data_IF_957475727902
#
_entry.id   IF_957475727902
#
_cell.length_a   1.000
_cell.length_b   1.000
_cell.length_c   1.000
_cell.angle_alpha   90.00
_cell.angle_beta   90.00
_cell.angle_gamma   90.00
#
_symmetry.space_group_name_H-M   'P 1'
#
loop_
_entity.id
_entity.type
_entity.pdbx_description
1 polymer ?
#
# COMPACT_ATOMS: atom_id res chain seq x y z
N UNK A 1 7.96 9.80 -11.97
CA UNK A 1 8.91 10.19 -11.49
C UNK A 1 8.04 9.06 -10.16
N UNK A 2 9.17 8.01 -9.83
CA UNK A 2 8.42 7.45 -8.78
C UNK A 2 8.27 8.54 -7.43
N UNK A 3 7.14 8.41 -7.01
CA UNK A 3 6.93 9.49 -5.73
C UNK A 3 7.84 8.75 -4.75
N UNK A 4 8.57 9.47 -3.65
CA UNK A 4 8.89 8.61 -2.53
C UNK A 4 8.28 7.60 -1.47
N UNK A 5 6.99 7.48 -1.25
CA UNK A 5 6.29 6.61 -0.67
C UNK A 5 6.07 5.21 -1.59
N UNK A 6 6.19 5.39 -3.31
CA UNK A 6 5.96 4.33 -3.91
C UNK A 6 7.00 3.47 -3.58
N UNK A 7 8.10 3.71 -2.89
CA UNK A 7 9.47 3.06 -2.70
C UNK A 7 9.12 2.45 -1.29
N UNK A 8 8.88 2.83 -0.01
CA UNK A 8 8.40 2.01 0.88
C UNK A 8 7.28 1.24 0.69
N UNK A 9 5.70 1.55 0.22
CA UNK A 9 5.22 1.07 -0.13
C UNK A 9 5.77 -0.62 -1.19
N UNK A 10 6.72 -0.46 -1.99
CA UNK A 10 6.96 -1.22 -2.78
C UNK A 10 7.69 -2.54 -1.51
N UNK A 11 8.76 -1.41 -0.63
CA UNK A 11 9.82 -2.12 0.45
C UNK A 11 8.72 -2.98 1.38
N UNK A 12 7.35 -3.00 1.49
CA UNK A 12 6.32 -3.35 2.44
C UNK A 12 6.07 -4.56 1.97
N UNK A 13 5.66 -4.62 0.29
CA UNK A 13 5.03 -5.45 -0.19
C UNK A 13 6.19 -6.66 -1.10
N UNK A 14 7.48 -6.35 -0.87
CA UNK A 14 8.13 -7.04 -0.92
C UNK A 14 7.92 -8.52 0.14
N UNK A 15 7.86 -8.70 0.95
CA UNK A 15 7.38 -9.28 2.72
C UNK A 15 5.90 -10.29 1.94
N UNK A 16 5.33 -9.60 1.43
CA UNK A 16 3.72 -9.84 1.20
C UNK A 16 4.21 -10.78 -0.42
N UNK A 17 4.24 -12.17 -0.67
CA UNK A 17 4.73 -12.83 -2.06
C UNK A 17 3.15 -12.72 -2.52
N UNK A 18 2.13 -13.14 -1.52
CA UNK A 18 0.60 -13.34 -2.04
C UNK A 18 0.10 -12.01 -2.68
N UNK A 19 0.69 -10.68 -2.64
CA UNK A 19 -0.05 -10.13 -3.02
C UNK A 19 0.70 -9.54 -4.50
N UNK A 20 -0.08 -9.67 -5.44
CA UNK A 20 0.76 -9.70 -7.12
C UNK A 20 0.47 -8.84 -7.63
N UNK A 21 -0.39 -7.42 -7.44
CA UNK A 21 -0.39 -6.30 -7.86
C UNK A 21 -1.16 -5.40 -6.90
N UNK A 22 -0.43 -3.90 -6.79
CA UNK A 22 -1.26 -2.74 -5.66
C UNK A 22 -1.11 -1.36 -6.92
N UNK A 23 -2.23 -0.54 -6.40
CA UNK A 23 -2.40 0.24 -7.22
C UNK A 23 -2.58 1.46 -5.72
N UNK A 24 -2.14 2.18 -6.21
CA UNK A 24 -1.80 3.65 -5.29
C UNK A 24 -2.75 4.63 -6.33
N UNK A 25 -3.72 4.86 -5.47
CA UNK A 25 -4.64 5.76 -5.98
C UNK A 25 -4.86 7.04 -5.11
N UNK A 26 -5.78 7.67 -4.64
CA UNK A 26 -6.77 8.58 -4.02
C UNK A 26 -5.32 10.41 -3.98
N UNK A 27 -5.29 10.53 -3.10
CA UNK A 27 -4.74 12.32 -2.92
C UNK A 27 -3.35 12.24 -3.20
N UNK A 28 -2.81 11.25 -2.33
CA UNK A 28 -1.40 10.21 -3.02
C UNK A 28 -1.00 10.62 -4.34
N UNK A 29 -1.57 9.73 -5.21
CA UNK A 29 -1.42 9.35 -6.47
C UNK A 29 -1.34 10.78 -7.06
N UNK A 30 -2.17 11.30 -7.03
CA UNK A 30 -2.94 12.62 -7.79
C UNK A 30 -1.48 13.90 -7.22
N UNK A 31 -0.57 13.60 -6.46
CA UNK A 31 0.12 14.67 -6.19
C UNK A 31 -0.61 15.83 -4.95
N UNK A 32 -1.48 15.49 -4.80
CA UNK A 32 -2.78 16.33 -3.80
C UNK A 32 -2.37 15.91 -2.22
N UNK A 33 -1.59 14.81 -1.52
CA UNK A 33 -1.25 14.88 -0.30
C UNK A 33 -0.81 15.37 0.25
N UNK A 34 -0.93 15.26 1.85
CA UNK A 34 -0.63 15.98 2.77
C UNK A 34 0.23 15.16 3.34
N UNK A 35 0.68 15.52 4.96
CA UNK A 35 1.34 14.21 6.18
C UNK A 35 0.15 13.89 6.54
N UNK A 36 -0.84 14.39 6.77
CA UNK A 36 -1.94 13.99 7.42
C UNK A 36 -3.30 12.91 6.19
N UNK A 37 -2.53 12.90 5.13
CA UNK A 37 -3.39 12.23 4.07
C UNK A 37 -3.43 10.50 4.35
N UNK A 38 -4.48 10.09 4.09
CA UNK A 38 -4.75 8.27 3.78
C UNK A 38 -3.68 8.29 2.84
N UNK A 39 -3.18 7.19 3.17
CA UNK A 39 -2.73 5.96 1.64
C UNK A 39 -3.92 5.18 1.13
N UNK A 40 -4.37 5.16 -0.49
CA UNK A 40 -4.86 4.22 -0.40
C UNK A 40 -4.38 3.35 -1.55
N UNK A 41 -4.92 2.54 -1.31
CA UNK A 41 -4.28 0.93 -2.19
C UNK A 41 -5.09 0.12 -2.71
N UNK A 42 -4.95 -0.19 -3.88
CA UNK A 42 -5.89 -1.38 -4.47
C UNK A 42 -5.12 -2.13 -3.98
N UNK A 43 -4.98 -3.27 -3.95
CA UNK A 43 -4.76 -4.89 -3.91
C UNK A 43 -5.07 -5.86 -4.23
N UNK A 44 -4.39 -6.79 -5.27
CA UNK A 44 -5.06 -7.67 -5.93
C UNK A 44 -3.47 -8.99 -5.43
N UNK A 45 -4.62 -10.10 -4.57
CA UNK A 45 -3.55 -11.19 -4.25
C UNK A 45 -3.89 -12.69 -5.08
N UNK A 46 -4.68 -12.48 -5.91
CA UNK A 46 -5.57 -13.82 -6.47
C UNK A 46 -6.82 -14.36 -5.75
N UNK A 47 -6.75 -14.30 -4.62
CA UNK A 47 -7.57 -14.32 -3.66
C UNK A 47 -8.30 -12.93 -2.66
N UNK A 48 -9.52 -13.54 -1.90
CA UNK A 48 -9.54 -12.71 -1.19
C UNK A 48 -8.77 -12.13 0.09
N UNK A 49 -8.04 -11.36 0.49
CA UNK A 49 -7.26 -11.41 1.64
C UNK A 49 -8.23 -11.68 3.00
N UNK A 50 -7.58 -12.80 3.62
CA UNK A 50 -7.87 -12.92 4.92
C UNK A 50 -7.49 -11.85 6.04
N UNK A 51 -8.54 -11.58 7.25
CA UNK A 51 -8.33 -10.22 7.95
C UNK A 51 -6.94 -10.34 8.82
N UNK A 52 -6.35 -11.47 8.81
CA UNK A 52 -5.10 -11.64 9.26
C UNK A 52 -3.88 -10.37 8.37
N UNK A 53 -3.90 -10.90 6.67
CA UNK A 53 -2.95 -10.57 6.21
C UNK A 53 -3.32 -9.00 6.26
N UNK A 54 -4.68 -8.98 5.73
CA UNK A 54 -4.88 -7.41 5.51
C UNK A 54 -4.94 -6.45 7.01
N UNK A 55 -4.84 -7.09 8.20
CA UNK A 55 -4.58 -5.97 9.39
C UNK A 55 -2.84 -5.94 9.75
N UNK A 56 -2.46 -7.17 9.05
CA UNK A 56 -1.03 -7.00 8.75
C UNK A 56 -0.30 -5.99 8.17
N UNK A 57 -0.98 -5.99 6.83
CA UNK A 57 -0.25 -5.14 5.95
C UNK A 57 -0.91 -3.37 6.11
N UNK A 58 -2.42 -3.34 7.10
CA UNK A 58 -2.03 -2.09 7.43
C UNK A 58 -1.34 -1.43 8.13
N UNK A 59 -1.08 -2.35 9.04
CA UNK A 59 0.39 -1.79 10.75
C UNK A 59 1.64 -1.83 9.62
N UNK A 60 1.96 -2.54 9.01
CA UNK A 60 3.14 -2.63 8.51
C UNK A 60 3.13 -1.55 7.28
N UNK A 61 2.16 -0.98 6.69
CA UNK A 61 1.98 0.57 6.13
C UNK A 61 2.39 1.74 6.60
N UNK A 62 1.38 1.97 7.79
CA UNK A 62 1.37 2.67 8.47
C UNK A 62 2.69 3.37 9.49
N UNK A 63 3.40 2.13 9.77
CA UNK A 63 4.82 2.50 10.28
C UNK A 63 5.66 2.72 9.50
N UNK A 64 5.36 3.85 8.55
CA UNK A 64 6.53 4.41 7.10
C UNK A 64 6.18 5.22 7.20
#
# INVERSE_FOLDING_TARGET
>A
MDAPITREILHVLKNHPTVRMAILFGSLASGRGTAESDLDLAMDAGRPLDLSLKMQLISELADR
#
